data_IF_352018830838
#
_entry.id   IF_352018830838
#
_cell.length_a   1.000
_cell.length_b   1.000
_cell.length_c   1.000
_cell.angle_alpha   90.00
_cell.angle_beta   90.00
_cell.angle_gamma   90.00
#
_symmetry.space_group_name_H-M   'P 1'
#
loop_
_entity.id
_entity.type
_entity.pdbx_description
1 polymer ?
#
# COMPACT_ATOMS: atom_id res chain seq x y z
N UNK A 1 33.91 35.81 6.56
CA UNK A 1 33.49 35.60 7.22
C UNK A 1 32.87 34.63 6.08
N UNK A 2 33.21 33.04 7.05
CA UNK A 2 32.62 31.88 6.47
C UNK A 2 31.77 31.14 7.75
N UNK A 3 30.90 31.26 6.96
CA UNK A 3 29.64 30.58 7.83
C UNK A 3 29.53 29.41 7.23
N UNK A 4 30.28 28.51 8.77
CA UNK A 4 29.53 27.20 8.90
C UNK A 4 27.97 26.87 8.87
N UNK A 5 27.19 25.97 7.53
CA UNK A 5 26.22 25.07 7.74
C UNK A 5 25.67 23.91 8.69
N UNK A 6 25.53 24.29 10.30
CA UNK A 6 25.34 23.25 11.17
C UNK A 6 24.06 22.24 10.36
N UNK A 7 23.86 21.34 9.49
CA UNK A 7 23.27 20.29 9.42
C UNK A 7 21.97 20.20 10.50
N UNK A 8 21.03 20.31 10.76
CA UNK A 8 19.89 19.57 11.73
C UNK A 8 19.94 18.09 11.19
N UNK A 9 20.65 17.44 10.67
CA UNK A 9 20.06 15.84 10.84
C UNK A 9 20.33 14.89 12.00
N UNK A 10 18.78 15.00 12.60
CA UNK A 10 18.47 14.05 13.50
C UNK A 10 19.08 12.64 13.51
N UNK A 11 20.42 12.44 14.48
CA UNK A 11 21.16 11.38 14.17
C UNK A 11 19.66 10.05 14.90
N UNK A 12 19.24 9.66 13.64
CA UNK A 12 18.51 8.15 14.12
C UNK A 12 19.75 7.22 14.12
N UNK A 13 19.54 6.35 14.94
CA UNK A 13 20.25 5.01 15.49
C UNK A 13 19.80 3.89 14.44
N UNK A 14 20.63 2.95 14.05
CA UNK A 14 20.37 2.06 13.22
C UNK A 14 19.66 0.81 13.87
N UNK A 15 19.09 1.15 15.12
CA UNK A 15 18.08 0.35 15.84
C UNK A 15 17.05 0.89 15.43
N UNK A 16 17.09 2.27 15.68
CA UNK A 16 15.83 3.01 15.27
C UNK A 16 14.86 3.13 13.90
N UNK A 17 15.91 2.91 12.91
CA UNK A 17 15.71 2.39 11.40
C UNK A 17 15.44 1.18 11.27
N UNK A 18 15.73 0.22 11.71
CA UNK A 18 15.28 -1.08 11.95
C UNK A 18 13.65 -1.09 12.53
N UNK A 19 13.53 -0.72 13.25
CA UNK A 19 12.38 -0.54 13.97
C UNK A 19 10.88 0.10 13.43
N UNK A 20 11.46 1.00 12.29
CA UNK A 20 10.45 2.02 11.77
C UNK A 20 10.37 1.31 10.40
N UNK A 21 11.57 0.58 10.13
CA UNK A 21 10.89 -0.26 8.35
C UNK A 21 10.33 -1.89 8.67
N UNK A 22 10.29 -2.56 9.85
CA UNK A 22 9.76 -3.36 10.44
C UNK A 22 7.87 -2.87 10.24
N UNK A 23 7.86 -2.03 11.13
CA UNK A 23 6.53 -1.25 11.22
C UNK A 23 5.91 -1.04 9.82
N UNK A 24 6.70 -0.78 8.99
CA UNK A 24 6.18 -0.16 7.78
C UNK A 24 6.01 -1.29 7.03
N UNK A 25 6.92 -2.60 7.28
CA UNK A 25 6.85 -3.78 6.18
C UNK A 25 5.59 -4.75 6.93
N UNK A 26 5.13 -4.24 8.17
CA UNK A 26 3.71 -5.20 8.94
C UNK A 26 2.54 -4.73 8.35
N UNK A 27 2.97 -3.01 8.78
CA UNK A 27 1.57 -2.37 8.01
C UNK A 27 1.36 -2.58 6.59
N UNK A 28 2.03 -2.55 5.19
CA UNK A 28 2.41 -2.78 3.86
C UNK A 28 1.49 -4.66 4.22
N UNK A 29 2.64 -5.17 4.57
CA UNK A 29 1.75 -7.13 4.79
C UNK A 29 0.10 -7.09 5.55
N UNK A 30 -0.04 -6.41 6.27
CA UNK A 30 -1.06 -6.01 6.65
C UNK A 30 -2.41 -5.44 5.62
N UNK A 31 -1.94 -4.51 5.22
CA UNK A 31 -2.96 -3.96 4.16
C UNK A 31 -2.76 -4.52 3.02
N UNK A 32 -1.97 -5.50 2.30
CA UNK A 32 -1.87 -6.60 1.13
C UNK A 32 -2.75 -7.18 1.16
N UNK A 33 -2.14 -8.25 2.98
CA UNK A 33 -3.30 -9.29 3.27
C UNK A 33 -5.10 -8.69 3.46
N UNK A 34 -5.14 -7.97 3.98
CA UNK A 34 -6.75 -7.50 4.31
C UNK A 34 -7.22 -6.74 3.04
N UNK A 35 -6.77 -6.56 2.05
CA UNK A 35 -7.44 -6.17 0.90
C UNK A 35 -7.42 -7.22 0.02
N UNK A 36 -6.15 -8.22 -0.33
CA UNK A 36 -6.81 -9.47 -0.86
C UNK A 36 -7.44 -10.91 -0.64
N UNK A 37 -7.76 -10.42 0.85
CA UNK A 37 -8.37 -11.38 1.17
C UNK A 37 -9.63 -10.99 1.81
N UNK A 38 -10.00 -9.49 1.53
CA UNK A 38 -11.36 -8.90 2.10
C UNK A 38 -12.56 -9.32 0.80
N UNK A 39 -13.20 -9.95 1.41
CA UNK A 39 -14.79 -10.75 0.62
C UNK A 39 -15.73 -9.11 0.04
N UNK A 40 -15.02 -8.64 -0.79
CA UNK A 40 -15.42 -7.78 -1.58
C UNK A 40 -16.54 -7.95 -2.28
N UNK A 41 -17.61 -7.54 -2.01
CA UNK A 41 -19.12 -7.79 -2.65
C UNK A 41 -19.49 -6.77 -3.79
N UNK A 42 -18.41 -6.06 -4.10
CA UNK A 42 -18.62 -4.92 -4.47
C UNK A 42 -17.42 -5.76 -6.10
N UNK A 43 -16.55 -6.52 -6.25
CA UNK A 43 -15.81 -6.76 -7.08
C UNK A 43 -16.37 -8.35 -7.86
N UNK A 44 -17.06 -8.78 -6.59
CA UNK A 44 -17.81 -10.19 -7.14
C UNK A 44 -19.30 -9.73 -8.09
N UNK A 45 -20.17 -8.55 -7.75
CA UNK A 45 -21.01 -8.12 -8.32
C UNK A 45 -20.55 -7.45 -9.90
N UNK A 46 -19.57 -6.32 -9.72
CA UNK A 46 -18.58 -6.20 -11.06
C UNK A 46 -18.56 -7.42 -11.56
N UNK A 47 -18.02 -8.80 -11.14
CA UNK A 47 -17.81 -9.68 -12.05
C UNK A 47 -18.96 -9.95 -12.85
N UNK A 48 -20.01 -10.38 -12.31
CA UNK A 48 -20.94 -11.03 -12.38
C UNK A 48 -21.84 -9.51 -13.45
N UNK A 49 -21.58 -8.45 -13.33
CA UNK A 49 -22.23 -7.26 -14.17
C UNK A 49 -21.14 -7.58 -15.68
N UNK A 50 -19.70 -7.74 -15.38
CA UNK A 50 -19.51 -7.66 -16.34
C UNK A 50 -19.77 -8.97 -17.90
N UNK A 51 -20.17 -10.05 -17.01
CA UNK A 51 -20.27 -11.08 -17.53
C UNK A 51 -21.76 -10.83 -18.48
N UNK A 52 -22.38 -10.29 -17.86
CA UNK A 52 -24.14 -9.30 -18.20
C UNK A 52 -23.91 -8.58 -19.28
N UNK A 53 -22.69 -7.44 -18.97
CA UNK A 53 -22.20 -6.94 -20.20
C UNK A 53 -21.32 -7.26 -21.63
N UNK A 54 -20.75 -8.79 -21.03
CA UNK A 54 -20.08 -9.43 -22.25
C UNK A 54 -20.38 -9.89 -23.51
N UNK A 55 -22.05 -10.12 -23.23
CA UNK A 55 -22.71 -10.17 -24.35
C UNK A 55 -23.23 -9.66 -25.17
N UNK A 56 -21.95 -9.18 -26.19
CA UNK A 56 -21.94 -8.86 -27.27
C UNK A 56 -23.01 -9.02 -28.46
N UNK A 57 -23.32 -8.25 -29.15
CA UNK A 57 -24.49 -8.46 -29.94
C UNK A 57 -23.75 -9.20 -30.55
N UNK A 58 -23.80 -10.79 -31.30
CA UNK A 58 -24.14 -11.27 -32.50
C UNK A 58 -24.76 -10.47 -33.11
N UNK A 59 -24.42 -9.91 -34.26
CA UNK A 59 -24.75 -9.83 -35.88
C UNK A 59 -25.79 -10.77 -36.00
#
# INVERSE_FOLDING_TARGET
>A
MNTAISSLGASTSAASRVVQLSFAALLGVFIVGFAGFSQMDVVHNAAHDYRHSMAFPCH
#
